data_IF_120059529288
#
_entry.id   IF_120059529288
#
_cell.length_a   1.000
_cell.length_b   1.000
_cell.length_c   1.000
_cell.angle_alpha   90.00
_cell.angle_beta   90.00
_cell.angle_gamma   90.00
#
_symmetry.space_group_name_H-M   'P 1'
#
loop_
_entity.id
_entity.type
_entity.pdbx_description
1 polymer ?
#
# COMPACT_ATOMS: atom_id res chain seq x y z
N UNK A 1 11.65 -17.85 3.01
CA UNK A 1 10.44 -17.02 3.43
C UNK A 1 9.47 -17.56 3.40
N UNK A 2 8.35 -16.95 4.48
CA UNK A 2 7.21 -17.33 4.72
C UNK A 2 6.20 -17.07 3.65
N UNK A 3 5.14 -17.91 2.97
CA UNK A 3 4.54 -17.12 1.91
C UNK A 3 2.91 -16.26 2.49
N UNK A 4 3.34 -14.58 1.98
CA UNK A 4 2.34 -14.20 2.70
C UNK A 4 0.77 -14.17 2.22
N UNK A 5 -0.07 -13.74 2.96
CA UNK A 5 -1.46 -14.00 2.41
C UNK A 5 -1.72 -13.52 1.08
N UNK A 6 -1.45 -12.40 0.69
CA UNK A 6 -2.05 -11.32 -0.15
C UNK A 6 -1.32 -11.71 -1.75
N UNK A 7 -0.05 -12.46 -1.57
CA UNK A 7 1.59 -12.49 -2.05
C UNK A 7 2.13 -11.40 -1.68
N UNK A 8 3.23 -11.70 -2.05
CA UNK A 8 4.02 -10.72 -1.85
C UNK A 8 4.33 -9.16 -2.38
N UNK A 9 4.02 -8.85 -3.50
CA UNK A 9 4.11 -7.62 -3.52
C UNK A 9 2.66 -7.06 -3.86
N UNK A 10 1.92 -6.50 -3.04
CA UNK A 10 1.22 -5.53 -3.38
C UNK A 10 1.27 -3.65 -3.76
N UNK A 11 0.73 -3.87 -4.84
CA UNK A 11 0.62 -2.39 -5.06
C UNK A 11 -0.23 -1.06 -4.67
N UNK A 12 0.14 -0.59 -3.85
CA UNK A 12 -0.73 0.65 -3.79
C UNK A 12 -0.87 1.31 -4.54
N UNK A 13 -2.01 1.31 -5.15
CA UNK A 13 -2.60 1.84 -6.75
C UNK A 13 -2.89 3.20 -6.64
N UNK A 14 -2.47 4.15 -7.47
CA UNK A 14 -3.05 5.31 -7.67
C UNK A 14 -4.63 5.51 -8.09
N UNK A 15 -5.29 6.08 -7.76
CA UNK A 15 -6.69 6.90 -8.62
C UNK A 15 -6.30 7.80 -9.94
N UNK A 16 -6.04 6.95 -11.16
CA UNK A 16 -6.74 8.13 -12.27
C UNK A 16 -7.77 9.18 -12.10
N UNK A 17 -7.19 10.45 -12.07
CA UNK A 17 -8.54 11.72 -12.22
C UNK A 17 -8.69 12.19 -13.88
N UNK A 18 -9.39 12.64 -13.90
CA UNK A 18 -9.64 13.57 -15.78
C UNK A 18 -9.23 14.83 -15.32
N UNK A 19 -9.05 15.58 -16.35
CA UNK A 19 -8.41 17.13 -15.89
C UNK A 19 -9.57 17.91 -15.24
N UNK A 20 -10.71 17.36 -15.06
CA UNK A 20 -11.94 18.35 -14.02
C UNK A 20 -12.11 17.90 -12.88
N UNK A 21 -10.56 16.90 -12.45
CA UNK A 21 -11.10 16.11 -11.38
C UNK A 21 -11.79 14.99 -10.83
N UNK A 22 -12.81 14.83 -11.74
CA UNK A 22 -13.13 13.48 -11.90
C UNK A 22 -12.99 12.01 -11.78
N UNK A 23 -12.82 10.85 -11.78
CA UNK A 23 -12.68 9.80 -11.84
C UNK A 23 -12.43 9.26 -13.00
N UNK A 24 -11.17 8.66 -13.36
CA UNK A 24 -11.30 8.16 -14.62
C UNK A 24 -11.49 6.86 -14.86
N UNK A 25 -12.70 6.42 -14.74
CA UNK A 25 -12.25 4.78 -14.45
C UNK A 25 -11.95 3.54 -15.76
N UNK A 26 -12.17 4.15 -17.24
CA UNK A 26 -11.30 3.39 -17.82
C UNK A 26 -9.61 3.34 -17.81
N UNK A 27 -8.62 4.34 -17.53
CA UNK A 27 -7.51 4.87 -17.04
C UNK A 27 -7.33 3.67 -15.75
N UNK A 28 -8.16 3.93 -14.73
CA UNK A 28 -8.04 2.49 -13.99
C UNK A 28 -7.97 1.27 -13.60
N UNK A 29 -8.91 0.93 -14.96
CA UNK A 29 -9.19 -0.06 -15.40
C UNK A 29 -7.91 -0.67 -16.47
N UNK A 30 -7.63 -0.32 -16.90
CA UNK A 30 -6.03 -0.03 -18.21
C UNK A 30 -4.85 -0.40 -17.32
N UNK A 31 -4.91 -0.16 -15.85
CA UNK A 31 -3.83 0.50 -14.95
C UNK A 31 -3.89 -0.68 -14.44
N UNK A 32 -5.01 -1.68 -14.18
CA UNK A 32 -4.84 -2.66 -13.61
C UNK A 32 -4.20 -3.75 -14.43
N UNK A 33 -4.08 -3.71 -15.68
CA UNK A 33 -3.52 -4.73 -16.59
C UNK A 33 -2.29 -4.30 -16.66
N UNK A 34 -2.09 -3.53 -16.66
CA UNK A 34 -0.78 -2.48 -16.62
C UNK A 34 0.48 -3.68 -15.24
N UNK A 35 -0.07 -3.19 -14.11
CA UNK A 35 0.37 -3.49 -12.82
C UNK A 35 0.50 -4.90 -13.08
N UNK A 36 -0.59 -5.88 -13.21
CA UNK A 36 -0.15 -7.07 -13.23
C UNK A 36 0.55 -7.77 -13.55
N UNK A 37 0.77 -6.80 -15.74
CA UNK A 37 1.75 -7.11 -16.17
C UNK A 37 3.03 -7.31 -15.95
N UNK A 38 3.43 -6.24 -14.95
CA UNK A 38 4.78 -5.50 -14.48
C UNK A 38 4.57 -6.14 -12.72
N UNK A 39 4.79 -7.12 -12.66
CA UNK A 39 4.95 -7.74 -11.27
C UNK A 39 4.32 -7.64 -10.14
N UNK A 40 2.85 -7.13 -9.99
CA UNK A 40 2.29 -6.78 -8.44
C UNK A 40 1.40 -8.04 -8.73
N UNK A 41 1.34 -8.79 -7.41
CA UNK A 41 0.66 -9.88 -7.16
C UNK A 41 -1.01 -9.86 -6.54
N UNK A 42 -0.84 -8.44 -5.95
CA UNK A 42 -1.89 -7.80 -5.77
C UNK A 42 -2.44 -6.30 -5.74
N UNK A 43 -3.63 -6.14 -5.26
CA UNK A 43 -4.16 -4.82 -5.67
C UNK A 43 -4.32 -4.18 -4.24
N UNK A 44 -3.52 -2.83 -3.80
CA UNK A 44 -4.01 -2.08 -2.57
C UNK A 44 -4.89 -0.63 -3.38
N UNK A 45 -6.35 -0.90 -3.43
CA UNK A 45 -7.13 0.10 -4.02
C UNK A 45 -7.51 0.88 -2.88
N UNK A 46 -7.73 2.24 -3.44
CA UNK A 46 -8.70 3.28 -2.11
C UNK A 46 -7.41 3.63 -1.10
N UNK A 47 -6.43 3.20 -1.32
CA UNK A 47 -5.08 3.53 0.39
C UNK A 47 -4.92 5.12 -0.05
N UNK A 48 -3.62 5.46 0.76
CA UNK A 48 -3.42 6.91 0.81
C UNK A 48 -3.22 7.45 -0.35
N UNK A 49 -2.39 6.19 -1.35
CA UNK A 49 -1.74 6.58 -2.56
C UNK A 49 -2.55 6.49 -3.75
N UNK A 50 -4.18 5.97 -3.53
CA UNK A 50 -5.14 6.20 -4.48
C UNK A 50 -5.92 7.38 -3.80
N UNK A 51 -5.70 7.60 -3.10
CA UNK A 51 -6.62 9.13 -2.60
C UNK A 51 -7.86 9.38 -2.22
N UNK A 52 -8.31 8.06 -1.42
CA UNK A 52 -9.36 8.01 -0.63
C UNK A 52 -9.86 9.05 0.20
N UNK A 53 -8.86 9.78 1.29
CA UNK A 53 -9.50 11.04 1.71
C UNK A 53 -10.56 11.86 0.71
N UNK A 54 -10.01 11.74 -0.60
CA UNK A 54 -10.75 13.09 -1.63
C UNK A 54 -11.30 12.40 -1.95
N UNK A 55 -12.21 11.04 -2.33
CA UNK A 55 -12.93 10.21 -3.00
C UNK A 55 -14.66 10.63 -1.71
N UNK A 56 -15.35 10.79 -2.59
CA UNK A 56 -17.07 10.71 -1.57
C UNK A 56 -17.53 8.54 -1.70
N UNK A 57 -18.44 8.44 -1.58
CA UNK A 57 -18.64 7.12 -0.82
C UNK A 57 -19.12 6.37 -2.05
N UNK A 58 -19.78 7.23 -3.21
CA UNK A 58 -20.66 6.32 -4.65
C UNK A 58 -19.21 6.40 -5.70
N UNK A 59 -17.94 7.35 -5.64
CA UNK A 59 -17.21 7.39 -6.32
C UNK A 59 -16.13 6.09 -5.80
N UNK A 60 -16.25 5.99 -4.52
CA UNK A 60 -15.15 4.67 -4.09
C UNK A 60 -15.85 3.61 -4.24
N UNK A 61 -17.31 3.49 -4.09
CA UNK A 61 -18.18 2.08 -4.40
C UNK A 61 -17.97 1.92 -6.23
N UNK A 62 -18.15 2.89 -6.84
CA UNK A 62 -18.01 2.77 -8.47
C UNK A 62 -16.59 2.19 -8.57
N UNK A 63 -15.46 3.11 -8.21
CA UNK A 63 -14.22 2.99 -8.50
C UNK A 63 -13.48 1.55 -8.05
N UNK A 64 -14.04 0.47 -6.99
CA UNK A 64 -13.51 -0.32 -6.49
C UNK A 64 -14.50 -1.44 -7.43
N UNK A 65 -15.73 -1.65 -7.87
CA UNK A 65 -16.56 -2.06 -8.20
C UNK A 65 -15.53 -2.57 -10.02
N UNK A 66 -14.97 -1.18 -10.63
CA UNK A 66 -14.50 -1.54 -11.93
C UNK A 66 -13.49 -1.91 -11.60
N UNK A 67 -12.33 -1.69 -10.99
CA UNK A 67 -11.25 -2.60 -10.70
C UNK A 67 -11.18 -4.05 -10.33
N UNK A 68 -12.31 -4.40 -9.36
CA UNK A 68 -13.36 -5.79 -8.77
C UNK A 68 -13.20 -6.07 -10.26
N UNK A 69 -14.12 -6.00 -11.38
CA UNK A 69 -14.73 -6.27 -12.47
C UNK A 69 -13.48 -6.56 -13.44
N UNK A 70 -12.27 -5.49 -13.36
CA UNK A 70 -11.24 -5.69 -14.57
C UNK A 70 -9.96 -6.99 -13.93
N UNK A 71 -10.24 -6.51 -12.88
CA UNK A 71 -8.82 -7.99 -12.16
C UNK A 71 -9.70 -9.30 -12.07
N UNK A 72 -10.51 -9.37 -12.35
CA UNK A 72 -11.51 -11.18 -12.84
C UNK A 72 -10.93 -12.07 -12.11
N UNK A 73 -10.86 -11.97 -10.67
CA UNK A 73 -9.97 -13.28 -10.00
C UNK A 73 -8.40 -13.22 -10.33
N UNK A 74 -7.94 -12.05 -11.43
CA UNK A 74 -6.39 -12.26 -11.78
C UNK A 74 -5.03 -12.29 -10.14
N UNK A 75 -5.59 -11.41 -9.53
CA UNK A 75 -5.07 -11.12 -8.47
C UNK A 75 -5.91 -10.93 -7.42
N UNK A 76 -5.55 -10.65 -6.15
CA UNK A 76 -5.86 -10.25 -4.54
C UNK A 76 -6.07 -8.56 -4.62
N UNK A 77 -7.43 -8.72 -4.40
CA UNK A 77 -7.53 -7.12 -3.95
C UNK A 77 -8.22 -6.78 -2.81
N UNK A 78 -7.29 -5.90 -2.35
CA UNK A 78 -7.42 -5.19 -1.01
C UNK A 78 -8.08 -3.66 -0.55
N UNK A 79 -9.04 -3.45 -0.25
CA UNK A 79 -9.44 -1.77 0.05
C UNK A 79 -8.76 -1.11 0.91
N UNK A 80 -8.41 -0.44 0.73
CA UNK A 80 -8.51 0.83 1.95
C UNK A 80 -9.83 1.40 2.67
N UNK A 81 -9.58 1.32 4.03
CA UNK A 81 -11.06 1.25 4.24
C UNK A 81 -10.90 1.93 5.65
N UNK A 82 -10.15 2.36 6.20
CA UNK A 82 -9.48 2.79 7.62
C UNK A 82 -10.22 4.39 7.67
N UNK A 83 -11.14 4.55 8.71
CA UNK A 83 -11.14 6.37 8.81
C UNK A 83 -10.68 6.63 10.44
N UNK A 84 -10.67 7.49 10.76
CA UNK A 84 -10.44 8.09 12.63
C UNK A 84 -12.08 7.63 13.10
N UNK A 85 -12.50 7.43 12.47
CA UNK A 85 -13.73 6.46 13.60
C UNK A 85 -14.26 5.15 13.17
N UNK A 86 -14.40 4.61 14.46
CA UNK A 86 -14.73 3.38 14.34
C UNK A 86 -16.03 3.42 13.19
N UNK A 87 -17.29 3.90 14.22
CA UNK A 87 -18.30 3.51 12.90
C UNK A 87 -18.14 3.58 11.72
N UNK A 88 -17.84 4.77 11.20
CA UNK A 88 -17.44 4.97 9.65
C UNK A 88 -16.36 4.22 8.78
N UNK A 89 -15.53 3.51 9.48
CA UNK A 89 -15.02 2.19 9.32
C UNK A 89 -15.32 1.20 9.03
N UNK A 90 -16.20 0.79 10.00
CA UNK A 90 -17.23 -0.03 9.78
C UNK A 90 -18.61 -0.08 8.74
N UNK A 91 -18.78 0.70 8.47
CA UNK A 91 -19.45 0.92 7.30
C UNK A 91 -18.57 0.84 5.96
N UNK A 92 -17.62 1.96 5.95
CA UNK A 92 -16.92 1.47 4.75
C UNK A 92 -16.74 -0.03 4.72
N UNK A 93 -15.90 -0.70 5.55
CA UNK A 93 -15.44 -1.70 5.57
C UNK A 93 -17.16 -2.72 5.09
N UNK A 94 -18.09 -2.67 5.22
CA UNK A 94 -19.41 -3.53 4.65
C UNK A 94 -19.41 -3.37 3.13
N UNK A 95 -19.61 -1.81 3.00
CA UNK A 95 -19.38 -1.46 1.39
C UNK A 95 -18.13 -2.17 1.28
N UNK A 96 -17.12 -2.24 0.93
CA UNK A 96 -16.25 -2.67 0.09
C UNK A 96 -16.36 -4.02 0.34
N UNK A 97 -16.85 -5.03 1.43
CA UNK A 97 -17.19 -6.14 1.21
C UNK A 97 -17.98 -6.61 0.55
N UNK A 98 -18.90 -5.69 0.04
CA UNK A 98 -20.30 -5.72 -1.01
C UNK A 98 -19.73 -5.76 -2.59
N UNK A 99 -18.56 -5.24 -2.64
CA UNK A 99 -18.09 -4.75 -4.08
C UNK A 99 -17.17 -6.03 -4.28
N UNK A 100 -16.96 -7.31 -3.22
CA UNK A 100 -16.44 -8.45 -3.41
C UNK A 100 -14.75 -8.23 -3.70
N UNK A 101 -14.09 -7.49 -2.90
CA UNK A 101 -12.28 -7.38 -2.36
C UNK A 101 -12.20 -9.13 -1.74
N UNK A 102 -10.95 -9.33 -1.41
CA UNK A 102 -10.43 -10.26 -1.22
C UNK A 102 -10.26 -9.79 0.65
N UNK A 103 -10.05 -8.41 0.59
CA UNK A 103 -9.43 -8.12 1.93
C UNK A 103 -9.16 -6.69 2.34
N UNK A 104 -9.26 -6.24 3.35
CA UNK A 104 -9.58 -4.67 3.57
C UNK A 104 -8.20 -4.39 4.28
N UNK A 105 -7.55 -3.03 3.76
CA UNK A 105 -6.39 -2.32 4.62
C UNK A 105 -6.77 -1.40 5.70
N UNK A 106 -7.03 -1.69 7.29
CA UNK A 106 -7.39 -0.16 7.88
C UNK A 106 -6.31 0.31 8.84
N UNK A 107 -5.83 1.63 8.29
CA UNK A 107 -5.17 2.24 8.80
C UNK A 107 -5.65 2.60 10.41
N UNK A 108 -4.68 2.68 10.95
CA UNK A 108 -4.93 3.16 12.69
C UNK A 108 -5.51 4.53 12.67
N UNK A 109 -6.14 5.01 13.30
CA UNK A 109 -7.01 6.02 13.73
C UNK A 109 -5.79 7.34 13.64
N UNK A 110 -6.06 8.61 12.25
CA UNK A 110 -5.38 9.43 12.50
C UNK A 110 -5.98 10.89 13.17
N UNK A 111 -5.05 11.89 13.79
CA UNK A 111 -5.33 12.91 14.51
C UNK A 111 -5.86 12.87 16.04
N UNK A 112 -7.06 12.11 16.09
CA UNK A 112 -7.47 11.59 17.56
C UNK A 112 -6.32 10.87 18.08
N UNK A 113 -5.39 10.35 17.87
CA UNK A 113 -4.31 9.41 18.59
C UNK A 113 -4.94 8.65 19.74
N UNK A 114 -5.69 7.81 19.29
CA UNK A 114 -5.90 6.75 20.41
C UNK A 114 -4.57 6.13 21.29
N UNK A 115 -4.99 5.95 22.25
CA UNK A 115 -4.02 4.88 23.47
C UNK A 115 -4.20 3.72 22.54
N UNK A 116 -3.19 2.59 23.48
CA UNK A 116 -3.00 1.40 22.56
C UNK A 116 -4.29 0.87 22.60
N UNK A 117 -5.13 0.81 24.00
CA UNK A 117 -6.43 0.31 24.08
C UNK A 117 -7.43 0.90 23.14
N UNK A 118 -7.24 2.26 22.85
CA UNK A 118 -8.06 2.63 21.93
C UNK A 118 -8.05 2.06 20.50
N UNK A 119 -6.58 2.00 20.07
CA UNK A 119 -6.35 0.93 18.75
C UNK A 119 -6.79 -0.19 18.96
N UNK A 120 -6.61 -1.15 19.86
CA UNK A 120 -7.23 -2.45 20.10
C UNK A 120 -8.41 -2.93 20.12
N UNK A 121 -9.67 -2.04 20.47
CA UNK A 121 -11.09 -1.48 20.87
C UNK A 121 -10.96 -1.12 19.37
N UNK A 122 -10.73 -0.40 18.67
CA UNK A 122 -11.34 0.09 17.27
C UNK A 122 -11.30 -0.63 16.52
N UNK A 123 -10.10 -1.71 16.49
CA UNK A 123 -9.76 -2.96 15.26
C UNK A 123 -10.54 -4.23 15.97
N UNK A 124 -10.46 -4.60 16.99
CA UNK A 124 -11.59 -5.64 17.08
C UNK A 124 -13.08 -5.03 17.09
N UNK A 125 -13.11 -3.68 17.20
CA UNK A 125 -14.53 -3.57 16.99
C UNK A 125 -14.89 -3.71 15.25
N UNK A 126 -13.87 -3.31 14.21
CA UNK A 126 -13.88 -3.62 12.71
C UNK A 126 -13.41 -5.17 12.92
N UNK A 127 -13.24 -5.95 13.45
CA UNK A 127 -12.89 -7.35 13.29
C UNK A 127 -14.13 -8.29 13.29
N UNK A 128 -14.89 -7.56 14.19
CA UNK A 128 -16.25 -8.09 14.44
C UNK A 128 -17.27 -8.18 13.52
N UNK A 129 -17.11 -6.97 12.89
CA UNK A 129 -17.96 -6.42 11.97
C UNK A 129 -17.96 -7.01 10.06
N UNK A 130 -16.68 -8.03 10.11
CA UNK A 130 -16.56 -8.46 8.99
C UNK A 130 -15.91 -10.12 9.14
N UNK A 131 -16.03 -10.64 7.69
CA UNK A 131 -15.54 -11.71 7.65
C UNK A 131 -14.34 -11.57 6.99
N UNK A 132 -13.54 -10.78 6.19
CA UNK A 132 -12.79 -10.56 5.21
C UNK A 132 -11.76 -10.06 6.09
N UNK A 133 -10.58 -11.04 5.56
CA UNK A 133 -9.00 -10.65 6.34
C UNK A 133 -8.52 -9.55 6.20
N UNK A 134 -8.07 -8.92 7.16
CA UNK A 134 -7.93 -7.27 7.73
C UNK A 134 -6.08 -7.02 8.00
N UNK A 135 -5.89 -6.23 6.91
CA UNK A 135 -4.44 -6.00 7.26
C UNK A 135 -4.32 -4.54 8.00
N UNK A 136 -3.69 -4.64 9.39
CA UNK A 136 -4.00 -3.24 10.28
C UNK A 136 -2.66 -2.86 9.50
N UNK A 137 -2.65 -1.16 9.02
CA UNK A 137 -1.71 -0.65 8.78
C UNK A 137 -1.19 0.71 9.89
N UNK A 138 0.19 0.68 10.43
CA UNK A 138 0.85 1.62 11.10
C UNK A 138 1.92 2.29 10.28
N UNK A 139 1.27 3.91 10.52
CA UNK A 139 1.91 5.09 9.69
C UNK A 139 2.01 5.80 10.54
N UNK A 140 2.79 5.90 11.25
CA UNK A 140 3.11 7.07 12.85
C UNK A 140 3.14 8.66 11.98
N UNK A 141 3.96 8.40 11.08
CA UNK A 141 4.34 9.90 9.87
C UNK A 141 2.92 10.40 9.27
N UNK A 142 1.36 9.72 9.23
CA UNK A 142 0.46 10.15 8.56
C UNK A 142 -0.52 10.29 9.65
N UNK A 143 -0.43 9.69 11.31
CA UNK A 143 -1.44 8.98 12.18
C UNK A 143 -1.22 10.10 13.22
N UNK A 144 0.18 10.44 13.19
CA UNK A 144 0.49 11.20 14.41
C UNK A 144 0.43 10.05 15.64
N UNK A 145 0.32 8.70 15.76
CA UNK A 145 -0.02 7.65 16.79
C UNK A 145 1.01 6.48 16.18
N UNK A 146 1.16 5.61 17.24
CA UNK A 146 2.27 4.38 16.75
C UNK A 146 1.22 3.31 17.41
N UNK A 147 1.09 2.20 16.54
CA UNK A 147 0.62 1.05 16.90
C UNK A 147 1.76 -0.33 17.66
N UNK A 148 1.58 0.06 18.76
CA UNK A 148 2.94 -0.84 19.12
C UNK A 148 3.05 -2.26 18.71
N UNK A 149 4.02 -3.19 18.87
CA UNK A 149 3.90 -4.68 18.66
C UNK A 149 2.88 -5.35 19.51
N UNK A 150 2.58 -5.36 20.88
CA UNK A 150 1.69 -5.64 22.01
C UNK A 150 0.68 -5.47 21.32
N UNK A 151 0.23 -4.57 20.95
CA UNK A 151 -1.13 -4.24 20.32
C UNK A 151 -1.52 -5.07 19.25
N UNK A 152 -1.32 -5.56 18.25
CA UNK A 152 -1.02 -5.86 17.08
C UNK A 152 -0.99 -7.71 17.24
N UNK A 153 0.12 -7.87 18.62
CA UNK A 153 0.06 -9.56 18.99
C UNK A 153 -1.49 -10.11 19.63
N UNK A 154 -2.17 -9.34 20.96
CA UNK A 154 -3.00 -9.40 21.36
C UNK A 154 -4.51 -9.34 19.91
N UNK A 155 -4.54 -8.08 19.17
CA UNK A 155 -5.63 -8.05 18.04
C UNK A 155 -4.88 -9.90 17.10
N UNK A 156 -3.80 -10.46 16.65
CA UNK A 156 -4.26 -11.19 16.05
C UNK A 156 -4.29 -12.74 16.97
N UNK A 157 -3.73 -12.53 17.94
CA UNK A 157 -4.67 -13.89 19.32
C UNK A 157 -5.87 -13.60 19.42
N UNK A 158 -7.04 -12.99 19.23
CA UNK A 158 -8.31 -12.78 19.84
C UNK A 158 -8.74 -13.36 18.53
N UNK A 159 -8.61 -12.28 17.13
CA UNK A 159 -9.17 -12.08 16.15
C UNK A 159 -8.58 -13.03 14.67
N UNK A 160 -8.85 -14.15 14.53
CA UNK A 160 -8.53 -14.99 13.31
C UNK A 160 -8.74 -14.46 11.77
N UNK A 161 -9.55 -13.15 11.72
CA UNK A 161 -9.47 -12.68 10.25
C UNK A 161 -8.53 -11.40 10.33
N UNK A 162 -7.92 -10.82 11.34
CA UNK A 162 -6.65 -10.28 11.31
C UNK A 162 -5.63 -10.99 11.08
N UNK A 163 -4.99 -10.48 9.61
CA UNK A 163 -3.95 -11.97 8.92
C UNK A 163 -2.71 -10.90 8.82
N UNK A 164 -2.74 -9.99 8.83
CA UNK A 164 -1.32 -9.15 8.28
C UNK A 164 -0.93 -7.73 9.17
N UNK A 165 0.06 -7.17 8.97
CA UNK A 165 0.09 -5.67 9.05
C UNK A 165 0.83 -5.63 7.90
N UNK A 166 1.10 -3.73 7.62
CA UNK A 166 1.73 -3.16 6.74
C UNK A 166 2.06 -1.99 7.87
N UNK A 167 3.22 -2.29 8.13
CA UNK A 167 4.48 -1.94 9.39
C UNK A 167 5.24 -0.57 8.07
N UNK A 168 5.14 0.79 8.44
CA UNK A 168 5.12 1.76 7.57
C UNK A 168 6.14 2.97 8.46
N UNK A 169 6.62 2.52 9.88
CA UNK A 169 6.89 3.27 11.01
C UNK A 169 8.57 3.57 10.38
N UNK A 170 8.82 2.91 9.34
CA UNK A 170 10.11 3.19 9.47
C UNK A 170 10.92 2.56 10.20
N UNK A 171 10.95 1.97 11.42
CA UNK A 171 11.79 0.98 12.35
C UNK A 171 12.04 -0.04 12.17
N UNK A 172 13.28 -0.38 11.69
CA UNK A 172 13.52 -2.02 11.80
C UNK A 172 13.64 -2.58 13.16
N UNK A 173 13.81 -2.26 13.89
CA UNK A 173 13.74 -2.63 15.66
C UNK A 173 12.03 -3.16 15.69
N UNK A 174 11.40 -2.34 15.16
CA UNK A 174 9.62 -2.45 15.87
C UNK A 174 9.58 -3.69 14.62
N UNK A 175 10.18 -3.62 13.45
CA UNK A 175 9.32 -5.17 12.71
C UNK A 175 10.30 -5.83 13.19
N UNK A 176 10.94 -6.39 14.02
CA UNK A 176 11.65 -7.41 14.12
C UNK A 176 10.97 -8.19 15.60
N UNK A 177 10.60 -6.61 16.40
CA UNK A 177 9.65 -7.31 17.80
C UNK A 177 8.36 -7.55 17.07
N UNK A 178 7.86 -7.11 15.85
CA UNK A 178 6.14 -7.66 15.71
C UNK A 178 6.49 -9.07 15.26
N UNK A 179 8.03 -9.50 14.41
CA UNK A 179 8.35 -10.83 13.72
C UNK A 179 8.33 -12.06 15.23
N UNK A 180 9.16 -11.28 16.24
CA UNK A 180 9.33 -11.99 17.64
C UNK A 180 7.40 -12.14 18.36
N UNK A 181 7.04 -11.53 18.22
CA UNK A 181 5.40 -11.78 19.06
C UNK A 181 4.60 -12.08 18.35
N UNK A 182 4.50 -12.45 17.18
CA UNK A 182 3.03 -12.76 16.05
C UNK A 182 3.30 -14.14 15.81
N UNK A 183 2.06 -14.50 15.49
CA UNK A 183 2.13 -16.17 15.03
C UNK A 183 2.65 -16.32 14.18
N UNK A 184 3.15 -17.58 13.62
CA UNK A 184 4.21 -17.78 12.34
C UNK A 184 3.14 -17.62 11.26
N UNK A 185 2.04 -17.75 11.10
CA UNK A 185 1.12 -17.59 9.98
C UNK A 185 0.98 -15.91 9.75
N UNK A 186 1.15 -14.99 10.65
CA UNK A 186 0.53 -13.97 10.47
C UNK A 186 1.38 -12.86 9.18
N UNK A 187 1.04 -12.49 8.66
CA UNK A 187 2.12 -11.36 7.54
C UNK A 187 2.49 -9.72 7.61
N UNK A 188 3.90 -9.77 7.80
CA UNK A 188 4.26 -8.52 7.99
C UNK A 188 5.08 -7.91 6.40
N UNK A 189 4.11 -6.58 6.03
CA UNK A 189 4.07 -6.16 5.01
C UNK A 189 5.15 -5.31 5.39
N UNK A 190 6.28 -4.79 4.26
CA UNK A 190 7.22 -3.15 4.72
C UNK A 190 5.97 -2.38 3.83
N UNK A 191 5.81 -1.02 4.49
CA UNK A 191 5.00 -0.18 3.66
C UNK A 191 6.12 1.23 3.24
N UNK A 192 7.24 0.80 3.18
CA UNK A 192 8.10 1.61 2.34
C UNK A 192 9.13 0.83 1.81
N UNK A 193 9.43 1.37 0.27
CA UNK A 193 10.22 0.76 -0.76
C UNK A 193 11.82 0.67 -0.15
N UNK A 194 12.16 1.77 0.41
CA UNK A 194 13.03 2.20 0.48
C UNK A 194 13.98 1.13 1.91
N UNK A 195 13.07 0.71 2.38
CA UNK A 195 13.12 0.08 3.69
C UNK A 195 13.32 -1.91 3.41
N UNK A 196 12.51 -2.06 2.38
CA UNK A 196 12.03 -3.44 2.22
C UNK A 196 12.99 -4.67 2.25
N UNK A 197 14.51 -4.43 2.09
CA UNK A 197 15.54 -5.35 2.26
C UNK A 197 16.23 -5.32 3.31
N UNK A 198 16.31 -4.12 4.67
CA UNK A 198 15.97 -4.42 5.86
C UNK A 198 15.18 -5.31 6.63
N UNK A 199 13.76 -5.14 6.05
CA UNK A 199 13.05 -5.25 6.74
C UNK A 199 12.46 -7.12 6.73
N UNK A 200 12.77 -7.49 5.26
CA UNK A 200 13.22 -8.97 4.85
C UNK A 200 14.05 -9.52 5.67
N UNK A 201 15.66 -9.06 6.03
CA UNK A 201 16.17 -9.46 7.08
C UNK A 201 15.85 -9.85 8.16
N UNK A 202 15.04 -8.91 8.82
CA UNK A 202 14.20 -8.95 10.43
C UNK A 202 12.85 -9.40 10.22
N UNK A 203 12.34 -10.18 9.51
CA UNK A 203 11.37 -11.04 9.33
C UNK A 203 9.79 -10.50 8.41
N UNK A 204 9.85 -9.45 7.62
CA UNK A 204 9.10 -9.30 6.76
C UNK A 204 8.82 -10.26 5.84
N UNK A 205 7.30 -10.16 5.33
CA UNK A 205 7.47 -11.28 4.07
C UNK A 205 6.87 -10.97 2.21
N UNK A 206 6.65 -9.59 2.93
CA UNK A 206 6.29 -8.63 1.51
C UNK A 206 6.01 -7.14 1.54
N UNK A 207 5.74 -7.26 0.62
CA UNK A 207 5.93 -5.12 1.10
C UNK A 207 4.79 -4.53 -0.12
N UNK A 208 3.85 -3.64 0.78
CA UNK A 208 2.81 -3.00 -0.29
C UNK A 208 3.47 -1.29 -0.41
N UNK A 209 3.24 -1.38 -1.92
CA UNK A 209 4.73 -0.87 -2.81
C UNK A 209 3.80 0.75 -3.48
N UNK A 210 4.64 1.98 -3.39
CA UNK A 210 3.89 2.83 -4.22
C UNK A 210 5.06 2.25 -5.23
N UNK A 211 6.26 2.57 -5.03
CA UNK A 211 7.04 2.21 -6.57
C UNK A 211 6.63 1.35 -7.54
N UNK A 212 5.91 0.42 -6.76
CA UNK A 212 5.22 -0.61 -7.68
C UNK A 212 4.37 -0.42 -8.86
N UNK A 213 3.95 1.39 -8.59
CA UNK A 213 3.20 2.15 -9.79
C UNK A 213 3.99 2.08 -11.25
N UNK A 214 5.33 2.06 -10.99
CA UNK A 214 6.20 2.14 -11.75
C UNK A 214 6.79 0.93 -12.39
N UNK A 215 7.20 0.43 -11.60
CA UNK A 215 8.57 -0.54 -11.42
C UNK A 215 8.31 -1.79 -10.48
N UNK A 216 6.73 -2.61 -10.41
CA UNK A 216 7.04 -4.21 -9.61
C UNK A 216 7.94 -4.96 -9.72
N UNK A 217 8.57 -5.07 -11.56
CA UNK A 217 9.20 -5.92 -11.70
C UNK A 217 11.01 -6.23 -11.02
N UNK A 218 11.54 -4.87 -10.44
CA UNK A 218 12.75 -5.13 -9.59
C UNK A 218 12.23 -5.56 -8.52
N UNK A 219 11.23 -4.46 -7.63
CA UNK A 219 11.10 -5.32 -6.50
C UNK A 219 10.83 -6.62 -6.59
N UNK A 220 9.87 -7.98 -7.01
CA UNK A 220 9.70 -8.66 -7.15
C UNK A 220 10.92 -8.98 -7.17
N UNK A 221 12.07 -9.24 -8.17
CA UNK A 221 13.53 -9.64 -8.54
C UNK A 221 14.16 -9.45 -6.73
N UNK A 222 14.40 -8.04 -6.29
CA UNK A 222 14.91 -8.07 -5.32
C UNK A 222 14.15 -8.93 -4.16
N UNK A 223 13.07 -9.02 -3.88
CA UNK A 223 12.44 -10.54 -2.85
C UNK A 223 12.75 -11.38 -3.44
N UNK A 224 12.64 -12.13 -4.58
CA UNK A 224 13.04 -13.27 -4.83
C UNK A 224 14.68 -13.44 -5.10
N UNK A 225 15.54 -12.76 -4.87
CA UNK A 225 17.35 -13.35 -4.98
C UNK A 225 16.85 -12.94 -3.28
N UNK A 226 16.54 -12.41 -2.30
CA UNK A 226 16.56 -12.87 -1.07
C UNK A 226 16.12 -13.72 -0.54
N UNK A 227 14.98 -14.43 -1.32
CA UNK A 227 14.06 -15.73 -0.80
C UNK A 227 15.27 -16.75 -0.61
N UNK A 228 15.86 -16.40 -2.05
CA UNK A 228 17.09 -17.72 -2.47
C UNK A 228 18.34 -17.69 -1.87
N UNK A 229 18.68 -16.68 -0.68
CA UNK A 229 19.68 -16.80 -0.32
C UNK A 229 20.78 -15.56 -0.84
N UNK A 230 20.16 -15.49 -2.35
CA UNK A 230 21.37 -14.18 -3.11
C UNK A 230 21.34 -12.97 -2.92
N UNK A 231 21.53 -13.04 -1.26
CA UNK A 231 21.79 -11.73 -0.57
C UNK A 231 22.59 -10.46 -1.19
N UNK A 232 23.81 -10.83 -1.85
CA UNK A 232 24.53 -9.93 -3.07
C UNK A 232 23.91 -9.36 -3.91
N UNK A 233 23.08 -10.29 -4.62
CA UNK A 233 22.20 -10.04 -6.03
C UNK A 233 21.13 -9.28 -5.49
N UNK A 234 20.52 -9.56 -4.51
CA UNK A 234 19.32 -8.33 -3.79
C UNK A 234 19.43 -6.85 -3.17
N UNK A 235 20.95 -6.84 -2.25
CA UNK A 235 21.67 -5.84 -2.23
C UNK A 235 21.99 -4.96 -3.81
N UNK A 236 22.52 -5.34 -4.26
CA UNK A 236 22.77 -4.93 -5.71
C UNK A 236 21.17 -3.96 -6.66
N UNK A 237 20.27 -5.23 -6.22
CA UNK A 237 18.92 -4.34 -6.89
C UNK A 237 18.69 -3.31 -6.12
N UNK A 238 19.19 -3.36 -4.47
CA UNK A 238 18.70 -2.74 -3.93
C UNK A 238 18.87 -1.04 -4.01
N UNK A 239 20.23 -1.39 -4.56
CA UNK A 239 21.34 0.13 -4.74
C UNK A 239 20.61 0.59 -5.60
N UNK A 240 20.24 -0.05 -6.70
CA UNK A 240 19.27 0.69 -8.04
C UNK A 240 18.08 1.13 -7.36
N UNK A 241 17.14 0.22 -6.84
CA UNK A 241 15.47 0.55 -6.30
C UNK A 241 15.74 1.84 -5.57
N UNK A 242 17.14 1.96 -4.07
CA UNK A 242 16.59 2.97 -3.76
C UNK A 242 16.25 4.62 -3.66
N UNK A 243 17.30 4.78 -4.96
CA UNK A 243 17.17 5.95 -5.23
C UNK A 243 15.94 6.54 -6.28
N UNK A 244 15.09 5.60 -6.82
CA UNK A 244 13.73 5.81 -7.19
C UNK A 244 12.89 5.65 -6.16
N UNK A 245 12.80 4.76 -5.36
CA UNK A 245 11.87 4.95 -4.39
C UNK A 245 11.93 6.25 -3.29
N UNK A 246 13.32 7.17 -3.27
CA UNK A 246 13.17 8.33 -2.71
C UNK A 246 12.77 9.57 -3.80
N UNK A 247 12.86 9.00 -5.19
CA UNK A 247 12.06 10.11 -5.80
C UNK A 247 10.45 9.89 -5.24
N UNK A 248 10.24 9.16 -5.19
CA UNK A 248 8.69 8.55 -5.12
C UNK A 248 7.89 9.43 -4.03
N UNK A 249 9.06 10.32 -3.40
CA UNK A 249 8.72 10.88 -2.05
C UNK A 249 9.42 12.29 -2.39
N UNK A 250 9.47 13.08 -3.07
CA UNK A 250 10.33 14.15 -3.26
C UNK A 250 8.94 14.98 -2.24
N UNK A 251 7.91 15.14 -3.02
CA UNK A 251 6.81 15.75 -2.55
C UNK A 251 5.61 14.95 -1.43
N UNK A 252 4.48 14.94 -1.17
CA UNK A 252 3.55 14.30 -0.28
C UNK A 252 3.57 13.13 -1.25
N UNK A 253 3.18 11.99 -1.24
CA UNK A 253 3.09 11.15 -1.79
C UNK A 253 1.36 11.01 -1.77
N UNK A 254 0.69 11.05 -3.36
CA UNK A 254 0.71 10.50 -4.44
C UNK A 254 1.53 11.61 -5.52
N UNK A 255 1.50 12.57 -5.37
CA UNK A 255 1.99 13.51 -6.18
C UNK A 255 3.51 13.11 -7.02
N UNK A 256 4.70 12.70 -6.56
CA UNK A 256 5.30 12.02 -7.28
C UNK A 256 5.01 11.17 -8.25
N UNK A 257 4.46 10.19 -7.78
CA UNK A 257 3.71 8.82 -8.12
C UNK A 257 3.26 8.90 -9.23
N UNK A 258 1.83 9.86 -9.27
CA UNK A 258 1.50 9.93 -10.37
C UNK A 258 2.02 10.70 -11.46
N UNK A 259 2.77 11.47 -11.60
CA UNK A 259 3.67 12.07 -12.25
C UNK A 259 4.39 11.21 -13.10
N UNK A 260 5.19 9.66 -12.76
CA UNK A 260 5.71 9.20 -12.72
C UNK A 260 4.75 7.66 -13.48
N UNK A 261 3.53 7.92 -13.22
CA UNK A 261 2.53 6.79 -13.91
C UNK A 261 2.87 6.98 -15.21
N UNK A 262 2.48 7.83 -15.39
CA UNK A 262 1.78 9.13 -16.46
C UNK A 262 3.34 9.18 -17.60
N UNK A 263 4.28 9.08 -17.14
CA UNK A 263 5.56 9.13 -17.86
C UNK A 263 5.97 7.82 -18.35
N UNK A 264 6.19 6.66 -17.07
CA UNK A 264 6.81 5.75 -17.62
C UNK A 264 5.41 4.56 -18.10
N UNK A 265 3.92 4.71 -17.95
CA UNK A 265 3.42 3.53 -18.83
C UNK A 265 2.60 4.20 -19.79
N UNK A 266 2.07 6.15 -19.90
CA UNK A 266 1.35 6.43 -20.87
C UNK A 266 0.18 5.96 -20.19
N UNK A 267 -0.36 5.94 -19.25
CA UNK A 267 -1.33 5.86 -19.33
C UNK A 267 -1.84 6.96 -17.74
N UNK A 268 -2.32 8.26 -18.42
CA UNK A 268 -2.71 9.39 -17.57
C UNK A 268 -2.90 9.25 -16.29
N UNK A 269 -2.67 9.39 -15.39
CA UNK A 269 -2.78 9.51 -13.75
C UNK A 269 -3.83 10.28 -13.90
N UNK A 270 -3.60 11.86 -14.43
CA UNK A 270 -4.18 13.03 -13.81
C UNK A 270 -3.13 13.76 -12.89
N UNK A 271 -3.97 14.97 -12.38
CA UNK A 271 -3.23 15.56 -11.22
C UNK A 271 -3.88 15.36 -9.92
N UNK A 272 -3.31 15.07 -8.76
CA UNK A 272 -4.10 14.95 -7.13
C UNK A 272 -5.22 15.89 -7.48
N UNK A 273 -6.26 15.59 -6.52
CA UNK A 273 -7.36 16.29 -5.67
C UNK A 273 -6.69 17.04 -4.61
N UNK A 274 -7.11 18.85 -4.73
CA UNK A 274 -6.62 19.69 -3.54
C UNK A 274 -7.31 18.99 -2.30
N UNK A 275 -6.14 18.92 -1.16
CA UNK A 275 -5.71 20.22 -1.16
C UNK A 275 -4.04 19.28 -1.41
N UNK A 276 -3.88 18.54 -2.37
CA UNK A 276 -2.62 18.20 -3.01
C UNK A 276 -2.84 18.91 -4.65
N UNK A 277 -1.62 19.34 -4.83
CA UNK A 277 -1.47 20.24 -5.81
C UNK A 277 -0.37 19.15 -7.10
N UNK A 278 -0.95 19.43 -8.44
CA UNK A 278 0.52 19.07 -8.93
C UNK A 278 1.81 18.71 -9.00
N UNK A 279 2.85 18.18 -9.49
CA UNK A 279 4.09 17.85 -9.03
C UNK A 279 4.92 19.76 -9.28
N UNK A 280 5.68 20.11 -8.12
CA UNK A 280 6.33 21.08 -8.61
C UNK A 280 7.26 21.03 -9.53
N UNK A 281 7.26 21.88 -10.85
CA UNK A 281 8.91 22.22 -11.80
C UNK A 281 10.13 21.16 -11.18
N UNK A 282 10.76 22.31 -9.63
CA UNK A 282 11.62 21.52 -9.49
C UNK A 282 11.99 20.13 -8.78
N UNK A 283 10.53 19.86 -8.62
CA UNK A 283 10.45 18.06 -7.86
C UNK A 283 10.47 17.52 -9.10
N UNK A 284 9.48 17.27 -10.19
CA UNK A 284 9.29 17.14 -11.35
C UNK A 284 10.61 16.80 -12.07
N UNK A 285 11.50 17.57 -12.57
CA UNK A 285 12.93 17.74 -12.53
C UNK A 285 13.93 16.50 -11.69
N UNK A 286 13.95 16.61 -10.66
CA UNK A 286 14.47 15.02 -9.88
C UNK A 286 13.78 14.09 -10.23
N UNK A 287 12.40 13.95 -10.39
CA UNK A 287 11.60 12.84 -10.39
C UNK A 287 12.52 12.13 -11.85
N UNK A 288 12.22 13.15 -13.11
CA UNK A 288 13.02 12.65 -14.61
C UNK A 288 14.33 12.21 -14.29
N UNK A 289 15.03 13.10 -13.64
CA UNK A 289 16.68 12.60 -13.18
C UNK A 289 16.47 11.10 -13.21
N UNK A 290 16.12 10.54 -11.55
CA UNK A 290 15.87 9.47 -11.47
C UNK A 290 15.31 8.07 -11.91
N UNK A 291 14.36 8.46 -13.05
CA UNK A 291 13.67 7.97 -13.93
C UNK A 291 14.49 7.70 -15.43
N UNK A 292 15.35 8.76 -15.43
CA UNK A 292 16.53 8.61 -16.66
C UNK A 292 17.59 7.81 -16.22
N UNK A 293 18.22 7.84 -14.50
CA UNK A 293 19.15 7.37 -14.74
C UNK A 293 18.73 5.73 -14.49
N UNK A 294 17.52 5.21 -14.31
CA UNK A 294 17.15 3.74 -14.27
C UNK A 294 16.71 3.47 -15.26
N UNK A 295 16.67 4.23 -16.86
CA UNK A 295 16.28 3.67 -17.73
C UNK A 295 14.77 3.58 -18.08
N UNK A 296 13.74 4.22 -17.09
CA UNK A 296 12.23 3.87 -17.29
C UNK A 296 11.66 4.98 -18.17
N UNK A 297 12.71 5.95 -18.45
CA UNK A 297 12.43 7.36 -19.53
C UNK A 297 13.60 7.44 -20.35
N UNK A 298 13.53 7.83 -21.48
CA UNK A 298 14.34 8.91 -22.43
C UNK A 298 14.79 10.55 -21.78
#
# INVERSE_FOLDING_TARGET
>A
MKKPYFGRLLTAMVTPFNADGSINYEAGADFVDWLLANGSDGLVVEGSTGEAATMDMDEKIKFMQTIVARVNGRAKIVAGAGTNCTASTIDLVKKMEACGVDGVLVVGPYYNKPTQEGYYQHFAAVAKATKLPIIVYNVPGRTGGNIAPETVARLAADFSNIVAIKEAAGNVAQTAELYRVLPEDFSIYSGDDGLILPFLSVGACGLISVLANVNGIILQQLMQAYSEGRVKDAADLNKVMVPLAKAMFIESNPIPIKAAVTKVTGIEAGAPRLPLTPISAAAEAKLDAALKTAGMIK
#
